data_IF_626820042409
#
_entry.id   IF_626820042409
#
_cell.length_a   1.000
_cell.length_b   1.000
_cell.length_c   1.000
_cell.angle_alpha   90.00
_cell.angle_beta   90.00
_cell.angle_gamma   90.00
#
_symmetry.space_group_name_H-M   'P 1'
#
loop_
_entity.id
_entity.type
_entity.pdbx_description
1 polymer ?
#
# COMPACT_ATOMS: atom_id res chain seq x y z
N UNK A 1 -19.88 23.35 17.04
CA UNK A 1 -18.82 22.51 16.25
C UNK A 1 -19.51 21.12 15.80
N UNK A 2 -19.79 20.71 15.01
CA UNK A 2 -20.61 19.23 14.52
C UNK A 2 -19.18 18.29 14.83
N UNK A 3 -19.18 17.41 15.46
CA UNK A 3 -18.37 16.17 15.49
C UNK A 3 -18.65 15.23 14.82
N UNK A 4 -17.64 14.53 14.36
CA UNK A 4 -17.90 13.37 13.42
C UNK A 4 -18.85 12.19 14.07
N UNK A 5 -19.40 11.34 13.69
CA UNK A 5 -19.63 9.98 14.68
C UNK A 5 -18.53 9.30 14.48
N UNK A 6 -18.47 8.18 14.86
CA UNK A 6 -17.51 7.06 14.99
C UNK A 6 -16.97 6.71 13.51
N UNK A 7 -18.23 6.11 13.10
CA UNK A 7 -18.20 5.74 11.54
C UNK A 7 -18.07 6.90 10.71
N UNK A 8 -18.26 7.77 10.72
CA UNK A 8 -17.75 9.02 9.76
C UNK A 8 -16.87 9.25 10.24
N UNK A 9 -15.97 9.21 11.41
CA UNK A 9 -14.56 9.47 11.52
C UNK A 9 -13.82 8.25 11.05
N UNK A 10 -14.08 7.02 11.16
CA UNK A 10 -13.27 6.00 10.25
C UNK A 10 -12.82 6.32 8.86
N UNK A 11 -14.76 6.82 7.92
CA UNK A 11 -14.85 6.53 6.90
C UNK A 11 -13.76 7.90 6.00
N UNK A 12 -13.72 8.66 7.21
CA UNK A 12 -12.99 9.80 6.93
C UNK A 12 -10.80 9.94 7.30
N UNK A 13 -11.12 9.17 7.81
CA UNK A 13 -9.48 8.50 8.29
C UNK A 13 -9.14 7.59 7.43
N UNK A 14 -9.58 6.67 6.59
CA UNK A 14 -9.26 5.56 5.70
C UNK A 14 -9.48 6.42 3.95
N UNK A 15 -10.04 7.10 3.94
CA UNK A 15 -10.10 8.16 2.89
C UNK A 15 -8.89 9.24 2.38
N UNK A 16 -8.41 10.06 3.92
CA UNK A 16 -7.36 10.53 4.43
C UNK A 16 -5.93 9.69 3.93
N UNK A 17 -6.02 8.45 4.69
CA UNK A 17 -4.71 7.54 4.73
C UNK A 17 -4.24 7.48 3.12
N UNK A 18 -5.77 6.65 2.19
CA UNK A 18 -5.65 6.34 1.22
C UNK A 18 -4.86 7.29 -0.23
N UNK A 19 -5.71 8.80 0.58
CA UNK A 19 -4.96 9.88 -0.58
C UNK A 19 -3.85 10.58 0.12
N UNK A 20 -3.53 10.46 1.46
CA UNK A 20 -1.95 10.30 1.60
C UNK A 20 -0.59 9.68 1.10
N UNK A 21 -1.40 8.23 0.78
CA UNK A 21 -0.33 6.94 0.22
C UNK A 21 -0.22 7.13 -1.12
N UNK A 22 -1.25 7.51 -2.12
CA UNK A 22 -1.59 8.08 -3.68
C UNK A 22 -0.84 9.11 -3.91
N UNK A 23 -0.87 9.87 -2.99
CA UNK A 23 0.80 10.93 -3.10
C UNK A 23 1.52 10.86 -3.20
N UNK A 24 2.08 9.80 -2.15
CA UNK A 24 3.45 9.43 -2.08
C UNK A 24 3.97 8.03 -3.15
N UNK A 25 2.49 7.30 -3.56
CA UNK A 25 2.78 6.27 -4.61
C UNK A 25 3.17 6.86 -5.87
N UNK A 26 2.41 8.20 -6.13
CA UNK A 26 2.86 9.18 -7.66
C UNK A 26 4.10 10.01 -7.50
N UNK A 27 5.07 9.78 -6.59
CA UNK A 27 5.93 10.34 -5.71
C UNK A 27 6.39 12.23 -5.85
N UNK A 28 4.84 12.61 -5.60
CA UNK A 28 4.55 13.38 -4.43
C UNK A 28 4.82 13.69 -2.89
N UNK A 29 5.53 14.06 -1.91
CA UNK A 29 5.24 14.11 -0.95
C UNK A 29 4.19 14.77 -0.17
N UNK A 30 3.35 14.18 0.47
CA UNK A 30 2.34 14.58 1.12
C UNK A 30 2.11 15.47 2.41
N UNK A 31 3.53 16.20 2.30
CA UNK A 31 3.51 17.48 3.69
C UNK A 31 4.03 18.58 3.11
N UNK A 32 4.69 18.65 1.70
CA UNK A 32 5.51 19.54 1.25
C UNK A 32 4.90 20.03 -0.49
N UNK A 33 4.36 19.03 -0.56
CA UNK A 33 4.58 18.59 -2.47
C UNK A 33 5.60 18.69 -3.35
N UNK A 34 6.73 18.63 -2.69
CA UNK A 34 7.82 18.26 -3.37
C UNK A 34 8.14 16.44 -3.84
N UNK A 35 9.30 16.13 -4.43
CA UNK A 35 9.51 15.40 -5.08
C UNK A 35 9.86 14.23 -3.91
N UNK A 36 9.08 12.80 -3.98
CA UNK A 36 9.36 12.30 -2.87
C UNK A 36 9.67 10.51 -3.75
N UNK A 37 10.98 9.88 -3.23
CA UNK A 37 11.20 8.55 -3.72
C UNK A 37 10.44 7.54 -2.88
N UNK A 38 10.31 6.50 -3.33
CA UNK A 38 9.34 5.02 -2.43
C UNK A 38 10.36 3.86 -2.46
N UNK A 39 10.52 2.96 -2.06
CA UNK A 39 11.18 2.05 -2.17
C UNK A 39 11.31 0.77 -0.77
N UNK A 40 10.94 -0.29 -1.56
CA UNK A 40 10.77 -1.83 -0.16
C UNK A 40 12.17 -1.60 0.10
N UNK A 41 12.35 -1.04 1.65
CA UNK A 41 13.64 -1.48 2.72
C UNK A 41 13.30 -2.47 3.43
N UNK A 42 13.50 -3.67 3.12
CA UNK A 42 13.90 -4.48 4.42
C UNK A 42 14.66 -4.64 5.57
N UNK A 43 15.94 -4.04 5.39
CA UNK A 43 16.76 -3.13 6.53
C UNK A 43 16.03 -2.27 7.30
N UNK A 44 14.77 -1.54 6.73
CA UNK A 44 13.78 -0.66 7.65
C UNK A 44 13.09 -0.90 8.52
N UNK A 45 12.92 -2.43 8.92
CA UNK A 45 11.59 -3.50 9.49
C UNK A 45 12.11 -2.45 10.49
N UNK A 46 10.97 -2.51 12.04
CA UNK A 46 10.72 -2.06 13.18
C UNK A 46 10.07 -3.73 13.97
N UNK A 47 9.65 -4.35 13.03
CA UNK A 47 9.19 -5.59 13.32
C UNK A 47 10.08 -6.88 12.68
N UNK A 48 10.14 -8.36 13.34
CA UNK A 48 10.83 -9.14 12.79
C UNK A 48 9.94 -9.37 11.65
N UNK A 49 8.48 -9.62 11.05
CA UNK A 49 7.79 -9.99 10.04
C UNK A 49 7.19 -8.69 9.51
N UNK A 50 8.00 -7.14 9.36
CA UNK A 50 7.56 -6.10 8.71
C UNK A 50 8.33 -6.33 7.19
N UNK A 51 8.19 -6.02 6.42
CA UNK A 51 8.70 -5.46 4.85
C UNK A 51 8.41 -3.99 4.63
N UNK A 52 8.64 -2.54 4.99
CA UNK A 52 8.14 -1.54 4.63
C UNK A 52 8.43 -0.80 3.26
N UNK A 53 7.70 -0.19 3.00
CA UNK A 53 8.03 0.48 1.81
C UNK A 53 8.70 1.71 2.33
N UNK A 54 9.52 2.51 2.47
CA UNK A 54 10.25 3.61 2.43
C UNK A 54 10.08 4.74 2.09
N UNK A 55 9.82 5.51 2.05
CA UNK A 55 9.91 7.76 1.23
C UNK A 55 10.64 8.29 1.66
N UNK A 56 11.36 8.81 1.41
CA UNK A 56 11.90 10.07 1.38
C UNK A 56 12.11 11.50 0.39
N UNK A 57 11.46 12.28 1.20
CA UNK A 57 11.71 13.91 0.14
C UNK A 57 13.11 14.58 -0.01
N UNK A 58 12.79 14.78 -0.81
CA UNK A 58 13.81 15.60 -1.59
C UNK A 58 14.16 17.37 -0.73
N UNK A 59 13.06 17.88 -0.02
CA UNK A 59 13.27 18.88 0.63
C UNK A 59 12.72 18.67 1.73
N UNK A 60 11.81 18.11 2.57
CA UNK A 60 11.45 18.08 3.79
C UNK A 60 12.10 17.30 4.60
N UNK A 61 12.29 16.76 6.20
CA UNK A 61 12.71 16.01 6.95
C UNK A 61 11.73 14.86 6.91
N UNK A 62 10.65 15.16 6.33
CA UNK A 62 8.97 13.58 6.32
C UNK A 62 9.45 12.65 5.62
N UNK A 63 9.51 11.68 6.38
CA UNK A 63 9.84 10.34 5.85
C UNK A 63 8.12 9.66 5.84
N UNK A 64 7.67 8.53 5.14
CA UNK A 64 6.83 7.61 5.04
C UNK A 64 7.25 6.91 5.51
N UNK A 65 6.70 5.91 6.09
CA UNK A 65 6.18 4.31 5.85
C UNK A 65 5.19 3.62 5.69
N UNK A 66 5.17 2.56 4.99
CA UNK A 66 3.98 1.50 4.39
C UNK A 66 4.35 0.60 4.46
N UNK A 67 3.09 -0.11 4.55
CA UNK A 67 2.87 -1.69 3.95
C UNK A 67 2.89 -1.70 2.47
N UNK A 68 3.32 -2.81 2.52
CA UNK A 68 3.48 -2.98 0.41
C UNK A 68 2.30 -3.23 0.34
N UNK A 69 1.17 -3.96 0.70
CA UNK A 69 -0.53 -4.11 0.14
C UNK A 69 -0.24 -2.76 -0.01
N UNK A 70 -0.83 -1.87 0.96
CA UNK A 70 -1.12 -0.45 0.89
C UNK A 70 -0.96 0.12 -0.36
N UNK A 71 0.32 0.59 -1.00
CA UNK A 71 0.75 1.01 -2.48
C UNK A 71 0.30 0.06 -3.36
N UNK A 72 0.15 -0.87 -3.30
CA UNK A 72 -0.40 -2.16 -4.63
C UNK A 72 -1.68 -1.64 -4.29
N UNK A 73 -2.85 -1.70 -3.47
CA UNK A 73 -4.00 -0.60 -3.33
C UNK A 73 -4.37 0.22 -4.02
N UNK A 74 -3.19 0.82 -4.31
CA UNK A 74 -3.47 1.86 -5.74
C UNK A 74 -3.09 2.13 -7.01
N UNK A 75 -3.12 0.52 -7.28
CA UNK A 75 -2.63 0.13 -8.93
C UNK A 75 -3.61 -0.34 -9.60
N UNK A 76 -4.11 0.27 -10.67
CA UNK A 76 -5.66 0.07 -11.70
C UNK A 76 -5.47 -0.96 -11.48
N UNK A 77 -4.42 -2.04 -11.82
CA UNK A 77 -4.77 -3.30 -11.89
C UNK A 77 -4.85 -4.52 -10.90
N UNK A 78 -4.81 -3.74 -9.33
CA UNK A 78 -5.05 -4.52 -8.26
C UNK A 78 -6.28 -4.36 -8.39
N UNK A 79 -7.29 -2.95 -8.34
CA UNK A 79 -8.47 -2.42 -8.21
C UNK A 79 -9.53 -3.33 -9.25
N UNK A 80 -9.20 -3.73 -10.33
CA UNK A 80 -9.68 -4.60 -11.25
C UNK A 80 -9.80 -5.78 -11.04
N UNK A 81 -9.22 -6.47 -10.10
CA UNK A 81 -9.83 -7.99 -10.08
C UNK A 81 -10.80 -8.01 -8.63
N UNK A 82 -11.13 -6.57 -7.84
CA UNK A 82 -12.49 -6.47 -8.04
C UNK A 82 -13.61 -6.50 -8.34
N UNK A 83 -13.22 -5.69 -9.29
CA UNK A 83 -14.73 -5.18 -10.00
C UNK A 83 -15.64 -6.22 -10.14
N UNK A 84 -15.73 -7.68 -10.58
CA UNK A 84 -16.77 -8.40 -10.78
C UNK A 84 -16.89 -8.97 -9.30
N UNK A 85 -16.13 -8.38 -8.36
CA UNK A 85 -16.96 -9.34 -6.85
C UNK A 85 -18.12 -8.10 -6.39
N UNK A 86 -18.67 -8.78 -5.26
CA UNK A 86 -19.64 -7.79 -4.35
C UNK A 86 -18.97 -7.16 -3.18
N UNK A 87 -17.69 -6.66 -3.17
CA UNK A 87 -16.33 -6.02 -2.60
C UNK A 87 -16.50 -4.88 -3.06
N UNK A 88 -17.06 -3.90 -2.19
CA UNK A 88 -16.86 -2.49 -2.59
C UNK A 88 -15.46 -1.68 -1.63
N UNK A 89 -14.05 -2.53 -2.76
CA UNK A 89 -13.02 -1.97 -1.97
C UNK A 89 -12.51 -0.67 -1.76
N UNK A 90 -13.20 0.31 -2.83
CA UNK A 90 -12.47 1.70 -2.41
C UNK A 90 -13.56 2.44 -1.35
N UNK A 91 -14.49 1.97 -0.97
CA UNK A 91 -15.15 1.94 0.32
C UNK A 91 -14.93 1.88 1.34
N UNK A 92 -14.21 0.48 1.44
CA UNK A 92 -14.18 -0.39 2.24
C UNK A 92 -12.56 0.11 3.14
N UNK A 93 -12.61 0.07 4.26
CA UNK A 93 -11.58 0.64 4.88
C UNK A 93 -10.56 -0.18 4.87
N UNK A 94 -8.78 0.62 4.13
CA UNK A 94 -7.87 -0.36 3.55
C UNK A 94 -7.41 -1.60 4.56
N UNK A 95 -7.41 -1.52 5.88
CA UNK A 95 -6.97 -2.30 6.97
C UNK A 95 -8.07 -3.73 7.39
N UNK A 96 -9.22 -3.43 6.67
CA UNK A 96 -9.82 -4.28 6.30
C UNK A 96 -9.52 -5.62 5.45
N UNK A 97 -8.83 -5.29 4.42
CA UNK A 97 -8.05 -5.99 3.71
C UNK A 97 -6.70 -6.86 4.82
N UNK A 98 -6.42 -7.41 5.43
CA UNK A 98 -5.22 -8.28 5.75
C UNK A 98 -3.96 -7.85 5.31
N UNK A 99 -4.05 -8.27 4.04
CA UNK A 99 -2.59 -7.69 2.81
C UNK A 99 -2.56 -6.50 2.67
N UNK A 100 -2.76 -5.68 2.58
CA UNK A 100 -3.24 -4.08 2.55
C UNK A 100 -2.20 -3.84 4.23
N UNK A 101 -2.63 -4.34 5.35
CA UNK A 101 -2.19 -3.51 6.19
C UNK A 101 -1.02 -4.41 6.98
N UNK A 102 -1.32 -6.00 7.53
CA UNK A 102 -1.00 -6.76 8.17
C UNK A 102 0.20 -7.85 7.87
N UNK A 103 -0.07 -8.30 6.16
CA UNK A 103 0.87 -9.17 5.60
C UNK A 103 1.83 -8.35 5.28
N UNK A 104 3.05 -9.33 5.73
CA UNK A 104 4.66 -8.64 5.00
C UNK A 104 4.31 -9.74 3.45
N UNK A 105 4.65 -8.82 2.27
CA UNK A 105 5.37 -9.94 1.23
C UNK A 105 6.42 -10.52 1.53
N UNK A 106 6.61 -11.83 1.03
CA UNK A 106 8.06 -12.32 1.19
C UNK A 106 8.97 -12.05 -0.37
N UNK A 107 9.92 -11.86 -0.19
CA UNK A 107 11.55 -11.72 -0.61
C UNK A 107 11.87 -13.25 -1.74
N UNK A 108 11.78 -12.65 -2.98
CA UNK A 108 12.12 -13.93 -3.69
C UNK A 108 13.66 -13.29 -4.18
N UNK A 109 13.91 -12.38 -4.01
CA UNK A 109 15.37 -11.75 -4.73
C UNK A 109 15.82 -10.87 -4.24
N UNK A 110 16.81 -10.13 -4.01
CA UNK A 110 17.17 -9.50 -3.31
C UNK A 110 18.13 -8.25 -4.01
N UNK A 111 18.83 -8.51 -5.22
CA UNK A 111 19.65 -8.04 -6.45
C UNK A 111 19.20 -8.46 -7.90
N UNK A 112 18.43 -8.02 -8.89
CA UNK A 112 17.40 -6.97 -8.22
C UNK A 112 16.37 -7.22 -7.19
N UNK A 113 16.23 -6.87 -6.48
CA UNK A 113 14.80 -6.53 -5.20
C UNK A 113 13.79 -7.55 -6.02
N UNK A 114 12.97 -8.69 -5.68
CA UNK A 114 11.79 -8.89 -6.54
C UNK A 114 11.05 -9.59 -4.54
N UNK A 115 9.73 -8.89 -4.77
CA UNK A 115 8.45 -9.48 -3.30
C UNK A 115 7.82 -10.15 -4.02
N UNK A 116 7.07 -11.11 -3.39
CA UNK A 116 5.67 -11.25 -3.85
C UNK A 116 4.90 -11.44 -2.46
N UNK A 117 3.22 -10.89 -2.69
CA UNK A 117 2.53 -11.03 -1.60
C UNK A 117 0.90 -11.14 -2.65
N UNK A 118 0.49 -12.20 -1.41
CA UNK A 118 -0.85 -12.63 -1.56
C UNK A 118 -1.98 -11.87 -1.28
N UNK A 119 -2.25 -11.56 -1.93
CA UNK A 119 -3.74 -10.95 -2.63
C UNK A 119 -5.39 -11.69 -2.36
N UNK A 120 -6.12 -11.55 -1.26
CA UNK A 120 -7.37 -11.81 -1.22
C UNK A 120 -8.37 -10.96 -1.91
N UNK A 121 -9.13 -11.85 -3.03
CA UNK A 121 -10.01 -11.27 -3.62
C UNK A 121 -11.38 -12.21 -3.86
N UNK A 122 -12.45 -11.92 -2.93
CA UNK A 122 -13.36 -12.49 -2.57
C UNK A 122 -13.09 -13.97 -2.27
N UNK A 123 -13.38 -15.49 -2.81
CA UNK A 123 -13.15 -16.68 -2.55
C UNK A 123 -11.53 -17.08 -3.37
N UNK A 124 -10.80 -16.32 -4.29
CA UNK A 124 -9.71 -16.27 -4.87
C UNK A 124 -8.67 -15.80 -3.87
N UNK A 125 -7.44 -16.03 -4.15
CA UNK A 125 -6.00 -15.77 -4.02
C UNK A 125 -5.26 -15.41 -4.71
N UNK A 126 -4.70 -14.40 -5.09
CA UNK A 126 -3.78 -14.05 -6.21
C UNK A 126 -2.28 -13.81 -5.77
N UNK A 127 -1.33 -14.23 -6.39
CA UNK A 127 0.17 -14.04 -6.14
C UNK A 127 0.89 -12.97 -7.13
N UNK A 128 0.83 -11.58 -6.40
CA UNK A 128 1.47 -10.24 -7.08
C UNK A 128 2.94 -10.46 -6.75
N UNK A 129 4.03 -10.23 -8.20
CA UNK A 129 5.33 -9.93 -7.75
C UNK A 129 5.50 -8.63 -7.99
N UNK A 130 6.32 -7.68 -7.20
CA UNK A 130 6.63 -6.46 -7.18
C UNK A 130 8.53 -6.22 -7.31
N UNK A 131 8.44 -5.12 -8.05
CA UNK A 131 10.28 -4.75 -7.56
C UNK A 131 10.00 -3.85 -6.68
N UNK A 132 11.52 -3.50 -6.35
CA UNK A 132 11.59 -2.22 -5.01
C UNK A 132 10.84 -1.32 -4.53
N UNK A 133 10.42 -1.04 -5.90
CA UNK A 133 9.06 0.28 -5.93
C UNK A 133 7.66 -0.19 -6.23
N UNK A 134 7.55 -0.80 -5.68
CA UNK A 134 6.32 -1.84 -5.32
C UNK A 134 5.59 -1.91 -7.22
N UNK A 135 6.47 -1.41 -8.59
CA UNK A 135 5.89 -2.02 -9.57
C UNK A 135 5.31 -3.20 -9.80
N UNK A 136 4.07 -3.84 -10.06
CA UNK A 136 3.62 -4.92 -10.58
C UNK A 136 4.63 -5.75 -11.96
N UNK A 137 5.21 -7.21 -11.80
CA UNK A 137 6.03 -7.43 -12.48
C UNK A 137 5.70 -8.63 -12.91
N UNK A 138 4.17 -9.31 -12.45
CA UNK A 138 3.62 -10.28 -12.73
C UNK A 138 2.23 -10.60 -11.49
N UNK A 139 1.30 -11.12 -12.08
CA UNK A 139 -0.01 -11.31 -11.25
C UNK A 139 -0.19 -12.61 -11.61
N UNK A 140 -0.36 -14.54 -10.59
CA UNK A 140 -0.28 -15.53 -10.80
C UNK A 140 -1.31 -15.59 -10.48
N UNK A 141 -2.51 -16.61 -10.77
CA UNK A 141 -3.95 -16.93 -10.04
C UNK A 141 -3.89 -18.34 -10.21
#
# INVERSE_FOLDING_TARGET
>A
MDTYTLQEFVDAFSRRTRAYFRQADDGICPFCAHSLSTEIQPSAATQADEIPVVGNCSECPAGIRAPVGLLLSNRPRIQSLFADSEVAFRETPFWEFEWCTFAAPTIQQTDPLVASLTIEVADTSVSVLVNSRVEILEIQY
#
